data_IF_492083312335
#
_entry.id   IF_492083312335
#
_cell.length_a   1.000
_cell.length_b   1.000
_cell.length_c   1.000
_cell.angle_alpha   90.00
_cell.angle_beta   90.00
_cell.angle_gamma   90.00
#
_symmetry.space_group_name_H-M   'P 1'
#
loop_
_entity.id
_entity.type
_entity.pdbx_description
1 polymer ?
#
# COMPACT_ATOMS: atom_id res chain seq x y z
N UNK A 1 7.21 -60.97 26.27
CA UNK A 1 7.60 -61.84 27.94
C UNK A 1 8.42 -61.14 28.51
N UNK A 2 8.37 -60.33 29.56
CA UNK A 2 9.16 -59.01 30.01
C UNK A 2 10.21 -59.76 31.16
N UNK A 3 11.24 -58.95 32.24
CA UNK A 3 10.82 -57.57 33.34
C UNK A 3 10.89 -56.57 33.35
N UNK A 4 10.44 -55.57 33.92
CA UNK A 4 10.06 -54.80 35.06
C UNK A 4 11.16 -54.67 35.98
N UNK A 5 11.52 -53.56 36.63
CA UNK A 5 10.33 -52.43 37.48
C UNK A 5 10.90 -51.55 38.48
N UNK A 6 10.97 -50.45 38.37
CA UNK A 6 11.14 -49.77 40.05
C UNK A 6 11.25 -48.41 40.02
N UNK A 7 10.66 -47.82 40.63
CA UNK A 7 10.40 -45.85 40.65
C UNK A 7 11.74 -45.39 42.01
N UNK A 8 11.89 -44.01 41.84
CA UNK A 8 11.30 -42.86 42.76
C UNK A 8 12.44 -42.05 42.32
N UNK A 9 12.82 -40.50 42.86
CA UNK A 9 11.37 -39.78 42.94
C UNK A 9 12.14 -38.06 42.64
N UNK A 10 11.32 -37.49 41.69
CA UNK A 10 11.32 -35.94 41.81
C UNK A 10 10.57 -35.11 42.64
N UNK A 11 11.08 -34.14 43.07
CA UNK A 11 10.80 -32.96 44.14
C UNK A 11 10.20 -31.89 43.19
N UNK A 12 9.07 -31.22 43.37
CA UNK A 12 8.69 -29.99 43.31
C UNK A 12 7.86 -29.33 41.92
N UNK A 13 6.66 -29.54 41.80
CA UNK A 13 5.74 -28.94 40.61
C UNK A 13 5.05 -27.89 41.64
N UNK A 14 5.33 -26.92 40.98
CA UNK A 14 5.20 -24.92 41.34
C UNK A 14 3.99 -24.85 40.10
N UNK A 15 2.79 -24.90 39.93
CA UNK A 15 1.73 -24.42 39.02
C UNK A 15 1.59 -23.66 39.46
N UNK A 16 1.70 -22.17 38.50
CA UNK A 16 1.24 -21.08 39.06
C UNK A 16 0.22 -20.42 37.69
N UNK A 17 -1.38 -20.87 37.91
CA UNK A 17 -2.27 -20.57 37.07
C UNK A 17 -2.58 -18.98 36.83
N UNK A 18 -3.09 -19.13 36.30
CA UNK A 18 -3.90 -17.23 35.81
C UNK A 18 -4.67 -16.54 37.49
N UNK A 19 -3.95 -14.99 37.52
CA UNK A 19 -4.97 -14.73 38.26
C UNK A 19 -6.19 -13.88 37.80
N UNK A 20 -7.25 -14.47 38.01
CA UNK A 20 -8.47 -13.65 37.87
C UNK A 20 -8.82 -12.42 39.09
N UNK A 21 -9.36 -11.66 38.61
CA UNK A 21 -9.70 -10.07 39.22
C UNK A 21 -10.83 -10.66 39.61
N UNK A 22 -11.29 -10.28 41.11
CA UNK A 22 -13.09 -10.57 41.34
C UNK A 22 -13.35 -8.83 41.49
N UNK A 23 -14.92 -8.76 40.88
CA UNK A 23 -15.54 -7.90 41.03
C UNK A 23 -16.32 -7.51 42.27
N UNK A 24 -16.05 -6.22 42.91
CA UNK A 24 -16.74 -5.77 44.14
C UNK A 24 -18.13 -5.72 43.76
N UNK A 25 -19.19 -6.00 44.38
CA UNK A 25 -20.75 -5.86 43.74
C UNK A 25 -21.03 -4.31 44.58
N UNK A 26 -22.35 -4.12 44.09
CA UNK A 26 -23.10 -3.05 44.25
C UNK A 26 -23.28 -2.95 45.58
N UNK A 27 -22.91 -1.99 46.38
CA UNK A 27 -24.16 -1.60 47.72
C UNK A 27 -24.31 0.24 47.53
N UNK A 28 -26.24 -0.19 47.43
CA UNK A 28 -26.41 1.45 47.03
C UNK A 28 -26.68 1.70 48.48
N UNK A 29 -25.83 2.75 48.81
CA UNK A 29 -26.23 4.18 50.06
C UNK A 29 -26.01 5.39 49.60
N UNK A 30 -27.91 5.54 49.78
CA UNK A 30 -28.14 7.36 49.28
C UNK A 30 -27.56 7.97 50.26
N UNK A 31 -26.89 9.39 49.39
CA UNK A 31 -26.47 10.40 49.93
C UNK A 31 -27.03 11.19 49.28
N UNK A 32 -27.61 12.15 50.42
CA UNK A 32 -28.35 13.66 50.11
C UNK A 32 -27.40 14.51 48.91
N UNK A 33 -28.05 15.88 48.31
CA UNK A 33 -27.39 16.46 47.70
C UNK A 33 -26.16 17.58 48.35
N UNK A 34 -25.07 17.05 48.77
CA UNK A 34 -24.26 18.09 49.17
C UNK A 34 -24.13 19.26 48.19
N UNK A 35 -24.97 20.11 48.12
CA UNK A 35 -24.48 22.15 47.89
C UNK A 35 -23.01 22.53 48.59
N UNK A 36 -22.17 21.54 47.62
CA UNK A 36 -20.67 23.09 47.89
C UNK A 36 -19.75 22.66 46.94
N UNK A 37 -20.36 23.47 45.17
CA UNK A 37 -19.49 24.16 44.58
C UNK A 37 -18.81 25.14 45.00
N UNK A 38 -17.87 24.91 46.00
CA UNK A 38 -16.89 25.83 46.40
C UNK A 38 -15.88 25.20 45.34
N UNK A 39 -15.56 27.24 45.04
CA UNK A 39 -15.33 27.71 43.63
C UNK A 39 -13.31 27.24 43.52
N UNK A 40 -13.01 26.43 42.88
CA UNK A 40 -12.04 26.22 42.50
C UNK A 40 -11.24 27.49 42.08
N UNK A 41 -10.26 28.19 43.29
CA UNK A 41 -9.64 29.51 42.88
C UNK A 41 -9.52 29.65 42.03
N UNK A 42 -10.19 30.71 40.83
CA UNK A 42 -9.30 31.08 39.80
C UNK A 42 -7.89 31.35 39.71
N UNK A 43 -7.10 30.50 39.17
CA UNK A 43 -5.64 30.74 39.21
C UNK A 43 -5.16 31.85 38.82
N UNK A 44 -5.31 33.11 39.24
CA UNK A 44 -5.11 34.81 38.70
C UNK A 44 -3.50 34.91 38.46
N UNK A 45 -3.04 34.40 37.54
CA UNK A 45 -1.52 34.60 37.71
C UNK A 45 -2.01 35.87 36.22
N UNK A 46 -1.06 36.21 35.57
CA UNK A 46 -0.90 37.78 34.48
C UNK A 46 -0.81 36.87 33.54
N UNK A 47 -0.14 35.34 33.65
CA UNK A 47 -0.20 34.68 32.32
C UNK A 47 -0.58 33.72 32.17
N UNK A 48 -1.94 33.32 33.03
CA UNK A 48 -2.81 32.20 33.52
C UNK A 48 -4.08 31.98 31.76
N UNK A 49 -4.01 33.32 31.40
CA UNK A 49 -5.03 33.08 29.86
C UNK A 49 -3.69 32.89 28.87
N UNK A 50 -2.59 33.20 28.82
CA UNK A 50 -1.45 32.46 27.60
C UNK A 50 -1.65 31.35 27.63
N UNK A 51 -1.36 31.19 29.02
CA UNK A 51 -0.96 29.45 29.26
C UNK A 51 -2.46 28.37 28.44
N UNK A 52 -3.38 29.23 29.39
CA UNK A 52 -4.74 28.36 28.80
C UNK A 52 -4.72 28.11 27.10
N UNK A 53 -4.50 29.12 26.45
CA UNK A 53 -4.54 29.45 24.75
C UNK A 53 -3.18 28.22 24.47
N UNK A 54 -1.86 28.35 24.85
CA UNK A 54 -1.25 27.56 24.70
C UNK A 54 -1.53 25.99 24.88
N UNK A 55 -2.18 25.60 25.97
CA UNK A 55 -2.77 23.86 26.21
C UNK A 55 -3.78 24.08 25.32
N UNK A 56 -4.93 24.94 25.10
CA UNK A 56 -6.16 24.55 23.93
C UNK A 56 -5.31 24.40 22.45
N UNK A 57 -4.71 25.11 22.21
CA UNK A 57 -3.52 24.91 20.69
C UNK A 57 -2.74 23.64 20.52
N UNK A 58 -1.84 23.15 21.95
CA UNK A 58 -1.48 21.55 22.19
C UNK A 58 -2.14 20.70 22.10
N UNK A 59 -3.35 20.87 22.47
CA UNK A 59 -4.47 19.72 22.95
C UNK A 59 -5.11 19.55 21.64
N UNK A 60 -5.25 20.70 21.13
CA UNK A 60 -5.96 20.42 19.63
C UNK A 60 -4.92 19.50 18.63
N UNK A 61 -3.72 20.13 18.53
CA UNK A 61 -2.80 19.44 17.95
C UNK A 61 -2.37 18.01 18.52
N UNK A 62 -2.50 17.88 19.48
CA UNK A 62 -2.75 16.17 19.69
C UNK A 62 -3.75 15.59 19.12
N UNK A 63 -5.06 16.03 19.50
CA UNK A 63 -6.12 15.54 18.68
C UNK A 63 -6.08 15.20 17.31
N UNK A 64 -5.68 16.25 16.63
CA UNK A 64 -5.37 16.16 15.53
C UNK A 64 -4.60 14.75 14.81
N UNK A 65 -3.13 14.94 15.42
CA UNK A 65 -2.12 14.23 15.03
C UNK A 65 -2.82 12.89 15.80
N UNK A 66 -3.42 12.46 16.53
CA UNK A 66 -4.17 11.01 16.28
C UNK A 66 -5.31 10.96 16.04
N UNK A 67 -6.08 11.73 14.95
CA UNK A 67 -6.89 11.07 14.00
C UNK A 67 -5.89 11.24 12.71
N UNK A 68 -4.73 11.80 12.60
CA UNK A 68 -3.95 11.18 10.99
C UNK A 68 -3.27 9.90 11.57
N UNK A 69 -3.20 9.96 12.56
CA UNK A 69 -2.43 8.33 13.03
C UNK A 69 -3.37 7.76 12.61
N UNK A 70 -4.46 7.19 13.43
CA UNK A 70 -5.86 6.41 13.13
C UNK A 70 -6.30 5.96 11.85
N UNK A 71 -6.53 7.40 11.17
CA UNK A 71 -6.62 7.35 9.54
C UNK A 71 -5.53 6.56 8.87
N UNK A 72 -4.54 6.94 9.06
CA UNK A 72 -3.03 6.07 8.42
C UNK A 72 -3.49 4.59 8.37
N UNK A 73 -3.29 3.91 9.93
CA UNK A 73 -3.91 2.99 10.29
C UNK A 73 -4.58 2.28 9.45
N UNK A 74 -6.08 2.66 9.24
CA UNK A 74 -7.00 2.21 8.48
C UNK A 74 -6.95 2.07 7.18
N UNK A 75 -6.00 3.71 6.59
CA UNK A 75 -5.11 3.48 5.11
C UNK A 75 -4.85 1.74 5.07
N UNK A 76 -3.38 1.54 5.49
CA UNK A 76 -2.68 0.97 5.30
C UNK A 76 -3.41 -0.51 5.82
N UNK A 77 -4.33 -0.90 6.51
CA UNK A 77 -5.04 -1.78 6.20
C UNK A 77 -6.22 -2.74 5.13
N UNK A 78 -6.60 -1.07 4.82
CA UNK A 78 -7.49 -1.06 3.45
C UNK A 78 -6.48 -1.52 2.48
N UNK A 79 -5.85 -1.33 2.17
CA UNK A 79 -4.63 -1.01 1.46
C UNK A 79 -3.88 -2.64 1.25
N UNK A 80 -3.58 -3.09 2.14
CA UNK A 80 -3.45 -4.66 2.18
C UNK A 80 -4.36 -5.05 1.98
N UNK A 81 -5.82 -5.61 1.94
CA UNK A 81 -6.31 -6.33 1.74
C UNK A 81 -6.69 -6.08 -0.10
N UNK A 82 -6.84 -5.10 -0.38
CA UNK A 82 -6.70 -4.40 -2.20
C UNK A 82 -5.27 -5.36 -2.41
N UNK A 83 -3.79 -5.17 -1.92
CA UNK A 83 -2.81 -6.39 -2.44
C UNK A 83 -3.12 -7.79 -1.94
N UNK A 84 -3.72 -8.44 -0.56
CA UNK A 84 -3.98 -9.48 -0.94
C UNK A 84 -4.55 -10.10 -2.14
N UNK A 85 -5.69 -9.17 -1.88
CA UNK A 85 -7.27 -9.40 -3.52
C UNK A 85 -6.01 -9.41 -4.76
N UNK A 86 -5.11 -8.54 -5.21
CA UNK A 86 -4.59 -9.04 -5.96
C UNK A 86 -3.68 -10.36 -6.63
N UNK A 87 -3.12 -10.82 -5.04
CA UNK A 87 -2.23 -11.76 -5.37
C UNK A 87 -3.16 -13.10 -5.75
N UNK A 88 -4.56 -13.03 -5.37
CA UNK A 88 -5.05 -14.42 -5.89
C UNK A 88 -5.37 -14.36 -7.48
N UNK A 89 -5.07 -13.56 -8.11
CA UNK A 89 -5.09 -13.55 -9.13
C UNK A 89 -4.04 -14.92 -10.49
N UNK A 90 -4.40 -14.96 -10.94
CA UNK A 90 -3.64 -16.43 -11.92
C UNK A 90 -3.67 -16.20 -13.37
N UNK A 91 -3.01 -15.04 -13.92
CA UNK A 91 -3.16 -14.67 -15.37
C UNK A 91 -1.91 -15.38 -15.79
N UNK A 92 -2.34 -16.71 -17.44
CA UNK A 92 -1.70 -17.13 -18.01
C UNK A 92 -0.56 -15.94 -18.86
N UNK A 93 -1.00 -14.77 -19.34
CA UNK A 93 -0.28 -13.99 -19.37
C UNK A 93 -0.23 -12.43 -18.37
N UNK A 94 0.65 -11.44 -18.35
CA UNK A 94 0.79 -10.61 -17.95
C UNK A 94 -0.25 -9.86 -18.85
N UNK A 95 -0.62 -8.07 -17.84
CA UNK A 95 -1.56 -7.32 -19.00
C UNK A 95 -3.09 -7.63 -19.09
N UNK A 96 -3.53 -7.70 -18.22
CA UNK A 96 -4.83 -8.43 -17.68
C UNK A 96 -5.38 -7.01 -17.77
N UNK A 97 -6.54 -7.40 -19.42
CA UNK A 97 -7.03 -6.21 -19.64
C UNK A 97 -8.34 -6.03 -19.24
N UNK A 98 -8.51 -7.19 -17.77
CA UNK A 98 -10.04 -6.98 -17.68
C UNK A 98 -9.67 -7.96 -16.37
N UNK A 99 -10.43 -6.86 -15.05
CA UNK A 99 -9.92 -7.96 -13.83
C UNK A 99 -11.57 -9.02 -13.65
N UNK A 100 -11.26 -9.77 -12.88
CA UNK A 100 -12.41 -10.42 -12.89
C UNK A 100 -13.43 -9.73 -11.61
N UNK A 101 -14.75 -9.85 -12.12
CA UNK A 101 -16.18 -8.83 -11.46
C UNK A 101 -15.98 -8.96 -9.81
N UNK A 102 -15.75 -10.34 -9.12
CA UNK A 102 -15.71 -10.14 -7.94
C UNK A 102 -14.18 -10.07 -7.12
N UNK A 103 -13.03 -10.04 -7.84
CA UNK A 103 -11.95 -9.00 -7.04
C UNK A 103 -12.34 -7.49 -7.87
N UNK A 104 -12.40 -6.96 -8.60
CA UNK A 104 -12.79 -5.71 -9.10
C UNK A 104 -13.54 -5.01 -7.44
N UNK A 105 -15.32 -5.85 -7.31
CA UNK A 105 -16.24 -4.97 -6.38
C UNK A 105 -15.20 -5.37 -4.89
N UNK A 106 -14.53 -6.33 -4.79
CA UNK A 106 -14.04 -6.45 -3.38
C UNK A 106 -12.99 -5.45 -3.36
N UNK A 107 -11.83 -4.95 -4.50
CA UNK A 107 -10.50 -3.78 -4.58
C UNK A 107 -11.88 -2.70 -4.71
N UNK A 108 -12.73 -2.39 -5.24
CA UNK A 108 -13.28 -1.14 -4.84
C UNK A 108 -13.92 -0.56 -3.56
N UNK A 109 -14.19 -1.89 -2.92
CA UNK A 109 -15.07 -1.43 -1.48
C UNK A 109 -13.76 -1.31 -0.68
N UNK A 110 -12.62 -1.16 -0.81
CA UNK A 110 -11.47 -1.23 -0.03
C UNK A 110 -10.97 0.03 -0.50
N UNK A 111 -11.00 0.12 -1.99
CA UNK A 111 -10.65 1.71 -2.41
C UNK A 111 -11.39 2.72 -2.10
N UNK A 112 -12.45 2.27 -1.72
CA UNK A 112 -14.12 3.47 -1.94
C UNK A 112 -13.11 3.98 -0.04
N UNK A 113 -12.96 2.90 0.83
CA UNK A 113 -12.64 3.26 1.94
C UNK A 113 -11.54 4.19 2.33
N UNK A 114 -10.73 3.77 1.45
CA UNK A 114 -9.17 4.84 1.43
C UNK A 114 -9.54 6.18 1.16
N UNK A 115 -10.69 6.19 0.16
CA UNK A 115 -10.54 7.66 -0.74
C UNK A 115 -11.06 8.52 0.16
N UNK A 116 -12.48 7.76 0.96
CA UNK A 116 -13.01 8.68 1.94
C UNK A 116 -12.16 8.75 3.11
N UNK A 117 -11.39 8.02 3.65
CA UNK A 117 -10.29 8.41 4.41
C UNK A 117 -9.47 9.78 3.98
N UNK A 118 -8.42 9.58 3.17
CA UNK A 118 -8.00 10.27 2.32
C UNK A 118 -8.76 11.99 2.56
N UNK A 119 -9.72 11.83 1.78
CA UNK A 119 -10.51 13.37 1.92
C UNK A 119 -10.80 13.68 3.02
N UNK A 120 -11.13 12.68 4.28
CA UNK A 120 -11.41 13.18 5.77
C UNK A 120 -10.37 13.72 6.36
N UNK A 121 -9.61 13.19 6.25
CA UNK A 121 -7.90 14.20 6.46
C UNK A 121 -7.26 15.53 6.13
N UNK A 122 -7.95 16.04 4.80
CA UNK A 122 -8.14 17.10 4.25
C UNK A 122 -7.86 18.23 5.01
N UNK A 123 -9.14 18.73 6.09
CA UNK A 123 -8.83 19.59 6.75
C UNK A 123 -8.15 19.89 7.71
N UNK A 124 -7.48 18.54 8.46
CA UNK A 124 -6.24 18.35 9.36
C UNK A 124 -5.06 18.48 8.62
N UNK A 125 -4.45 18.63 7.17
CA UNK A 125 -3.35 18.62 6.62
C UNK A 125 -3.17 19.60 6.22
N UNK A 126 -4.23 20.92 5.75
CA UNK A 126 -3.85 22.37 5.36
C UNK A 126 -2.83 23.28 5.85
N UNK A 127 -2.22 23.97 5.22
CA UNK A 127 -1.18 25.03 5.75
C UNK A 127 -0.24 24.35 6.29
N UNK A 128 0.43 24.63 7.60
CA UNK A 128 1.71 24.11 7.95
C UNK A 128 1.73 22.84 8.63
N UNK A 129 0.52 22.45 8.54
CA UNK A 129 -0.29 20.73 9.17
C UNK A 129 0.34 19.80 8.09
N UNK A 130 0.36 20.39 6.95
CA UNK A 130 0.72 19.57 5.48
C UNK A 130 2.03 18.57 5.85
N UNK A 131 2.61 19.54 6.39
CA UNK A 131 4.25 19.22 6.20
C UNK A 131 4.41 18.50 7.61
N UNK A 132 3.79 18.93 8.86
CA UNK A 132 4.13 18.79 10.22
C UNK A 132 3.75 17.23 10.74
N UNK A 133 2.91 16.71 9.84
CA UNK A 133 1.79 15.29 10.12
C UNK A 133 2.58 13.79 8.52
N UNK A 134 3.65 14.80 8.36
CA UNK A 134 3.84 13.64 7.14
C UNK A 134 4.24 12.68 7.81
N UNK A 135 4.41 12.19 8.75
CA UNK A 135 5.69 11.22 9.52
C UNK A 135 4.49 9.89 10.16
N UNK A 136 3.36 11.02 10.07
CA UNK A 136 1.83 10.44 10.71
C UNK A 136 1.40 9.72 9.66
N UNK A 137 1.14 10.50 8.32
CA UNK A 137 0.79 9.64 7.04
C UNK A 137 1.34 9.03 5.83
N UNK A 138 2.81 9.16 5.67
CA UNK A 138 3.74 8.41 5.31
C UNK A 138 3.30 7.34 4.72
N UNK A 139 3.74 6.49 5.59
CA UNK A 139 3.55 4.81 5.60
C UNK A 139 2.09 4.59 5.16
N UNK A 140 0.55 5.74 5.27
CA UNK A 140 -0.20 5.36 4.75
C UNK A 140 -0.35 5.17 3.26
N UNK A 141 0.47 6.36 2.38
CA UNK A 141 0.81 6.85 1.40
C UNK A 141 1.24 5.79 0.33
N UNK A 142 2.27 5.51 1.46
CA UNK A 142 3.31 4.34 0.51
C UNK A 142 2.71 2.82 0.25
N UNK A 143 2.02 2.19 1.28
CA UNK A 143 1.35 1.10 1.48
C UNK A 143 -0.03 0.78 0.30
N UNK A 144 -0.66 2.40 0.45
CA UNK A 144 -1.65 2.82 -1.03
C UNK A 144 -1.17 2.82 -2.41
N UNK A 145 -0.06 3.04 -2.55
CA UNK A 145 0.50 3.39 -3.68
C UNK A 145 1.12 2.39 -3.76
N UNK A 146 1.48 1.15 -3.48
CA UNK A 146 1.85 -0.10 -3.62
C UNK A 146 0.93 -1.15 -3.73
N UNK A 147 -0.09 -0.86 -3.59
CA UNK A 147 -1.75 -1.43 -3.71
C UNK A 147 -1.37 -0.65 -5.17
N UNK A 148 -1.81 0.66 -5.57
CA UNK A 148 -2.43 1.01 -6.51
C UNK A 148 -1.67 0.56 -7.76
N UNK A 149 0.20 0.34 -7.61
CA UNK A 149 1.00 0.44 -8.07
C UNK A 149 1.21 -1.24 -8.89
N UNK A 150 0.76 -2.12 -7.83
CA UNK A 150 0.52 -3.40 -8.04
C UNK A 150 -0.48 -3.57 -8.70
N UNK A 151 -1.50 -3.11 -8.71
CA UNK A 151 -2.89 -3.48 -9.51
C UNK A 151 -2.52 -2.92 -11.15
N UNK A 152 -2.09 -1.41 -10.94
CA UNK A 152 -1.96 -0.81 -12.29
C UNK A 152 -0.85 -1.49 -13.43
N UNK A 153 0.43 -2.61 -12.65
CA UNK A 153 1.11 -3.07 -13.36
C UNK A 153 0.65 -4.15 -13.78
N UNK A 154 -0.53 -4.92 -12.97
CA UNK A 154 -1.00 -6.28 -13.55
C UNK A 154 -1.77 -6.04 -14.52
N UNK A 155 -2.70 -4.72 -14.58
CA UNK A 155 -3.27 -4.64 -15.61
C UNK A 155 -2.57 -3.92 -17.44
N UNK A 156 -1.63 -3.04 -16.79
CA UNK A 156 -1.11 -1.79 -18.11
C UNK A 156 0.40 -2.62 -18.49
N UNK A 157 0.82 -3.52 -17.37
CA UNK A 157 2.72 -3.86 -17.58
C UNK A 157 3.64 -3.18 -16.99
N UNK A 158 2.65 -1.34 -16.74
CA UNK A 158 3.78 -0.46 -16.23
C UNK A 158 4.11 -0.16 -14.92
N UNK A 159 4.66 0.35 -14.84
CA UNK A 159 5.19 1.38 -13.22
C UNK A 159 4.23 2.77 -13.03
N UNK A 160 3.30 2.72 -12.44
CA UNK A 160 2.58 4.06 -12.41
C UNK A 160 3.45 5.01 -12.19
N UNK A 161 3.18 6.41 -12.83
CA UNK A 161 4.39 7.28 -13.00
C UNK A 161 3.52 8.13 -11.50
N UNK A 162 5.17 9.09 -11.16
CA UNK A 162 4.55 10.06 -10.02
C UNK A 162 3.23 10.81 -9.94
N UNK A 163 3.40 11.14 -11.56
CA UNK A 163 2.03 12.41 -11.38
C UNK A 163 0.80 11.54 -11.25
N UNK A 164 0.41 10.86 -11.58
CA UNK A 164 -0.55 9.18 -11.55
C UNK A 164 -0.76 8.82 -10.01
N UNK A 165 0.15 8.67 -9.23
CA UNK A 165 0.33 8.35 -8.02
C UNK A 165 -0.10 9.27 -7.08
N UNK A 166 0.79 10.99 -7.22
CA UNK A 166 -0.29 11.58 -6.80
C UNK A 166 -1.42 11.96 -6.90
N UNK A 167 -2.17 11.70 -8.12
CA UNK A 167 -3.57 12.05 -8.43
C UNK A 167 -4.59 10.60 -7.48
N UNK A 168 -3.73 9.75 -7.15
CA UNK A 168 -4.86 8.92 -6.44
C UNK A 168 -4.52 8.94 -4.82
N UNK A 169 -3.63 9.66 -4.27
CA UNK A 169 -3.02 10.05 -2.95
C UNK A 169 -3.68 11.54 -2.30
N UNK A 170 -4.08 12.18 -3.20
CA UNK A 170 -4.41 13.38 -3.15
C UNK A 170 -5.82 13.83 -1.87
N UNK A 171 -6.10 12.70 -1.86
CA UNK A 171 -7.71 13.09 -1.29
C UNK A 171 -8.87 13.95 -1.66
N UNK A 172 -8.61 14.57 -2.97
CA UNK A 172 -9.59 15.27 -3.89
C UNK A 172 -10.31 14.75 -4.68
N UNK A 173 -10.12 13.49 -5.29
CA UNK A 173 -10.55 12.81 -6.62
C UNK A 173 -10.82 11.36 -6.18
N UNK A 174 -11.92 11.39 -5.12
CA UNK A 174 -12.28 10.00 -4.92
C UNK A 174 -13.78 9.84 -5.44
N UNK A 175 -14.26 11.00 -5.93
CA UNK A 175 -15.41 10.12 -6.79
C UNK A 175 -15.01 9.97 -8.30
N UNK A 176 -13.70 10.55 -8.90
CA UNK A 176 -13.28 10.02 -9.97
C UNK A 176 -12.41 9.10 -10.21
N UNK A 177 -11.77 8.58 -9.04
CA UNK A 177 -10.88 7.34 -8.91
C UNK A 177 -12.21 6.02 -8.73
N UNK A 178 -13.33 6.36 -8.10
CA UNK A 178 -14.25 5.23 -8.12
C UNK A 178 -15.40 5.02 -9.29
N UNK A 179 -15.37 6.11 -9.98
CA UNK A 179 -15.89 5.96 -11.82
C UNK A 179 -15.14 5.72 -12.58
N UNK A 180 -13.77 5.82 -12.74
CA UNK A 180 -12.69 5.38 -13.10
C UNK A 180 -12.69 3.59 -13.57
N UNK A 181 -13.41 2.77 -12.80
CA UNK A 181 -13.48 1.36 -12.23
C UNK A 181 -14.98 0.99 -13.07
N UNK A 182 -16.19 1.86 -12.40
CA UNK A 182 -17.44 1.29 -13.01
C UNK A 182 -17.16 1.52 -14.63
N UNK A 183 -16.34 2.70 -15.34
CA UNK A 183 -15.94 2.48 -17.13
C UNK A 183 -14.82 1.64 -17.99
N UNK A 184 -14.35 0.51 -17.02
CA UNK A 184 -13.76 -0.59 -17.76
C UNK A 184 -14.09 -1.54 -18.46
N UNK A 185 -15.54 -0.86 -19.28
CA UNK A 185 -15.82 -1.54 -20.77
C UNK A 185 -15.53 -0.92 -22.03
N UNK A 186 -14.87 0.46 -21.81
CA UNK A 186 -14.16 0.97 -23.25
C UNK A 186 -13.19 2.04 -23.11
N UNK A 187 -11.65 1.24 -23.84
CA UNK A 187 -10.90 1.56 -23.69
C UNK A 187 -10.39 3.00 -24.06
N UNK A 188 -10.35 4.32 -23.72
CA UNK A 188 -9.34 5.27 -24.49
C UNK A 188 -8.57 5.85 -23.21
N UNK A 189 -7.64 6.61 -24.10
CA UNK A 189 -6.44 7.05 -23.49
C UNK A 189 -6.70 7.96 -22.41
N UNK A 190 -5.43 9.17 -21.55
CA UNK A 190 -5.73 9.73 -20.92
C UNK A 190 -5.65 11.04 -21.57
N UNK A 191 -6.40 11.91 -20.80
CA UNK A 191 -6.44 13.30 -21.42
C UNK A 191 -5.25 14.05 -21.44
N UNK A 192 -4.62 14.42 -22.61
CA UNK A 192 -3.83 15.54 -23.66
C UNK A 192 -4.31 16.52 -22.49
N UNK A 193 -3.11 17.10 -21.92
CA UNK A 193 -3.41 18.49 -20.87
C UNK A 193 -3.65 20.01 -22.90
N UNK A 194 -4.95 20.28 -23.24
CA UNK A 194 -5.00 21.18 -23.85
C UNK A 194 -5.29 22.69 -22.53
N UNK A 195 -4.26 23.10 -22.80
CA UNK A 195 -4.06 24.56 -21.53
C UNK A 195 -3.86 25.50 -22.83
N UNK A 196 -4.86 26.21 -23.43
CA UNK A 196 -4.89 27.49 -23.83
C UNK A 196 -4.39 28.45 -23.07
N UNK A 197 -3.49 28.87 -23.30
CA UNK A 197 -2.70 30.47 -22.47
C UNK A 197 -3.39 31.11 -24.00
N UNK A 198 -4.49 31.92 -23.19
CA UNK A 198 -4.72 33.46 -24.03
C UNK A 198 -4.18 34.58 -23.12
N UNK A 199 -3.54 35.43 -23.94
CA UNK A 199 -2.77 36.94 -23.18
C UNK A 199 -3.90 37.69 -23.63
N UNK A 200 -4.20 38.46 -22.68
CA UNK A 200 -4.79 39.41 -22.67
C UNK A 200 -4.53 40.92 -22.11
N UNK A 201 -3.93 41.52 -23.07
CA UNK A 201 -3.07 42.99 -22.76
C UNK A 201 -3.86 43.67 -22.01
N UNK A 202 -3.69 44.25 -21.28
CA UNK A 202 -4.06 45.68 -20.47
C UNK A 202 -4.51 47.11 -21.40
N UNK A 203 -5.80 47.37 -21.11
CA UNK A 203 -6.12 48.84 -21.31
C UNK A 203 -6.67 49.74 -20.18
N UNK A 204 -6.80 50.70 -20.00
CA UNK A 204 -7.38 51.56 -18.40
C UNK A 204 -8.74 52.24 -18.71
N UNK A 205 -9.50 52.26 -17.82
CA UNK A 205 -10.26 53.17 -17.79
C UNK A 205 -10.74 53.62 -16.69
N UNK A 206 -10.59 55.23 -16.03
CA UNK A 206 -11.79 55.72 -15.02
C UNK A 206 -13.35 55.12 -14.78
N UNK A 207 -13.66 55.40 -13.64
CA UNK A 207 -14.68 55.91 -13.31
C UNK A 207 -15.45 55.65 -11.86
N UNK A 208 -15.66 56.75 -11.15
CA UNK A 208 -15.95 56.81 -9.41
C UNK A 208 -17.59 55.96 -9.13
N UNK A 209 -17.34 55.81 -7.89
CA UNK A 209 -18.74 56.14 -7.47
C UNK A 209 -19.90 55.15 -7.24
N UNK A 210 -19.91 53.77 -5.99
CA UNK A 210 -20.96 53.85 -5.47
C UNK A 210 -21.05 53.29 -4.58
N UNK A 211 -21.07 53.49 -3.28
CA UNK A 211 -20.95 52.56 -1.83
C UNK A 211 -21.87 51.60 -1.78
N UNK A 212 -21.97 50.77 -1.85
CA UNK A 212 -23.18 49.67 -1.31
C UNK A 212 -22.20 48.53 -0.74
N UNK A 213 -22.33 48.73 0.67
CA UNK A 213 -21.95 47.61 1.55
C UNK A 213 -22.39 46.21 1.57
N UNK A 214 -21.01 45.44 0.97
CA UNK A 214 -20.79 43.96 0.33
C UNK A 214 -20.36 43.43 1.67
N UNK A 215 -21.57 42.60 2.78
CA UNK A 215 -21.07 41.53 2.93
C UNK A 215 -20.24 40.73 2.52
N UNK A 216 -18.72 40.35 2.93
CA UNK A 216 -17.59 39.43 2.50
C UNK A 216 -18.43 38.28 2.34
N UNK A 217 -18.71 37.71 1.00
CA UNK A 217 -19.12 36.37 1.03
C UNK A 217 -17.93 35.15 1.68
N UNK A 218 -17.83 34.43 2.14
CA UNK A 218 -16.88 33.74 2.86
C UNK A 218 -16.54 32.69 1.65
N UNK A 219 -15.30 33.02 1.03
CA UNK A 219 -14.17 32.50 0.07
C UNK A 219 -14.48 31.08 0.72
N UNK A 220 -14.93 30.04 0.52
CA UNK A 220 -14.98 28.85 0.71
C UNK A 220 -13.32 28.59 0.69
N UNK A 221 -12.76 28.54 1.62
CA UNK A 221 -11.04 28.19 1.23
C UNK A 221 -11.32 26.61 0.70
N UNK A 222 -10.89 26.40 -0.64
CA UNK A 222 -10.76 25.65 -1.34
C UNK A 222 -9.21 24.33 -0.40
N UNK A 223 -9.62 23.17 -0.37
CA UNK A 223 -8.56 22.79 0.29
C UNK A 223 -7.85 21.97 -0.76
N UNK A 224 -6.65 21.85 0.08
CA UNK A 224 -5.60 21.87 -1.18
C UNK A 224 -5.31 20.06 -0.81
N UNK A 225 -4.85 19.39 -2.08
CA UNK A 225 -4.66 17.50 -1.89
C UNK A 225 -3.43 17.48 -1.04
N UNK A 226 -3.62 16.17 -0.39
CA UNK A 226 -2.06 15.51 0.11
C UNK A 226 -1.40 15.26 -0.57
N UNK A 227 0.01 15.99 -0.51
CA UNK A 227 0.75 16.31 -1.71
C UNK A 227 1.85 15.04 -1.36
N UNK A 228 2.09 14.37 -2.41
CA UNK A 228 3.19 13.19 -2.41
C UNK A 228 5.01 13.74 -2.46
N UNK A 229 5.31 13.08 -1.66
CA UNK A 229 6.72 13.30 -1.81
C UNK A 229 7.35 12.15 -2.84
N UNK A 230 8.55 12.75 -2.91
CA UNK A 230 9.29 11.89 -3.95
C UNK A 230 10.01 10.30 -3.27
N UNK A 231 10.29 10.64 -1.85
CA UNK A 231 10.80 9.86 -1.01
C UNK A 231 9.78 8.52 -1.32
N UNK A 232 8.10 8.76 -0.41
CA UNK A 232 7.68 8.05 -0.43
C UNK A 232 7.17 7.21 -1.60
N UNK A 233 7.16 7.95 -2.73
CA UNK A 233 6.67 7.55 -3.96
C UNK A 233 7.96 6.25 -4.16
N UNK A 234 9.02 6.50 -4.31
CA UNK A 234 10.15 5.57 -4.64
C UNK A 234 9.98 4.55 -3.28
N UNK A 235 10.29 4.75 -2.28
CA UNK A 235 9.68 3.37 -0.97
C UNK A 235 8.46 2.76 -1.60
N UNK A 236 7.40 3.24 -2.02
CA UNK A 236 6.08 2.20 -2.32
C UNK A 236 6.75 1.34 -3.21
N UNK A 237 7.49 1.72 -4.80
CA UNK A 237 7.88 1.24 -5.42
C UNK A 237 9.03 -0.20 -5.58
N UNK A 238 9.68 0.29 -4.35
CA UNK A 238 10.56 -1.04 -3.64
C UNK A 238 9.16 -1.72 -3.42
N UNK A 239 8.82 -1.21 -1.99
CA UNK A 239 7.85 -2.21 -1.81
C UNK A 239 7.04 -3.15 -2.58
N UNK A 240 6.27 -2.26 -3.61
CA UNK A 240 5.84 -3.53 -5.02
C UNK A 240 6.62 -4.60 -5.37
N UNK A 241 8.08 -4.49 -5.54
CA UNK A 241 8.86 -5.39 -6.04
C UNK A 241 8.46 -6.50 -5.46
N UNK A 242 8.53 -6.54 -3.57
CA UNK A 242 8.10 -7.39 -2.99
C UNK A 242 6.82 -8.15 -3.12
N UNK A 243 5.49 -7.52 -3.48
CA UNK A 243 4.15 -8.17 -3.90
C UNK A 243 4.58 -8.28 -5.27
N UNK A 244 5.70 -8.50 -6.23
CA UNK A 244 5.59 -8.83 -7.97
C UNK A 244 5.92 -10.01 -7.52
N UNK A 245 7.34 -10.15 -6.48
CA UNK A 245 7.93 -11.33 -6.12
C UNK A 245 7.08 -12.17 -5.69
N UNK A 246 6.38 -12.05 -5.11
CA UNK A 246 5.54 -13.00 -4.22
C UNK A 246 4.36 -13.37 -5.44
N UNK A 247 3.91 -12.77 -5.97
CA UNK A 247 3.17 -13.42 -7.04
C UNK A 247 3.86 -13.49 -8.30
N UNK A 248 5.50 -13.90 -8.59
CA UNK A 248 6.26 -14.59 -9.10
C UNK A 248 6.46 -15.59 -8.72
N UNK A 249 6.44 -16.15 -7.57
CA UNK A 249 6.96 -17.41 -6.85
C UNK A 249 5.70 -18.59 -6.76
N UNK A 250 4.47 -17.85 -6.83
CA UNK A 250 3.08 -18.58 -6.89
C UNK A 250 2.88 -18.90 -7.99
N UNK A 251 2.84 -17.76 -9.08
CA UNK A 251 2.56 -18.24 -10.41
C UNK A 251 3.63 -19.57 -11.10
N UNK A 252 4.87 -19.00 -10.62
CA UNK A 252 5.98 -20.20 -11.21
C UNK A 252 5.82 -21.68 -10.85
N UNK A 253 4.89 -21.51 -9.79
CA UNK A 253 4.39 -23.31 -8.44
C UNK A 253 3.17 -23.49 -9.36
N UNK A 254 2.40 -22.55 -10.30
CA UNK A 254 0.91 -23.01 -10.57
C UNK A 254 1.16 -23.16 -12.14
N UNK A 255 1.57 -22.52 -13.04
CA UNK A 255 1.96 -22.37 -14.10
C UNK A 255 2.24 -23.73 -14.89
N UNK A 256 2.31 -24.47 -15.71
CA UNK A 256 2.64 -25.83 -16.40
C UNK A 256 3.83 -25.84 -17.07
N UNK A 257 4.74 -26.73 -16.63
CA UNK A 257 6.02 -26.74 -17.16
C UNK A 257 6.67 -26.37 -18.67
N UNK A 258 5.52 -26.71 -19.55
CA UNK A 258 5.55 -26.70 -20.68
C UNK A 258 5.65 -24.81 -21.22
N UNK A 259 4.73 -24.12 -20.38
CA UNK A 259 4.47 -22.50 -20.66
C UNK A 259 5.66 -21.52 -19.72
N UNK A 260 6.44 -21.92 -19.13
CA UNK A 260 7.64 -21.70 -18.39
C UNK A 260 8.48 -21.73 -19.36
N UNK A 261 8.60 -22.72 -20.69
CA UNK A 261 9.90 -22.89 -21.42
C UNK A 261 10.06 -22.17 -22.34
N UNK A 262 10.96 -21.58 -22.42
CA UNK A 262 10.82 -20.57 -23.72
C UNK A 262 10.90 -21.79 -25.08
N UNK A 263 9.76 -20.93 -26.63
CA UNK A 263 9.42 -21.57 -27.12
C UNK A 263 10.57 -21.34 -28.19
N UNK A 264 11.52 -22.32 -28.27
CA UNK A 264 12.71 -22.09 -29.13
C UNK A 264 13.34 -23.40 -29.01
N UNK A 265 13.11 -24.38 -29.90
CA UNK A 265 13.81 -24.73 -31.21
C UNK A 265 12.80 -25.92 -31.91
N UNK A 266 12.17 -25.53 -32.02
CA UNK A 266 11.37 -26.71 -32.58
C UNK A 266 10.51 -26.55 -33.90
N UNK A 267 10.47 -25.32 -34.23
CA UNK A 267 9.76 -25.00 -35.53
C UNK A 267 10.54 -24.02 -36.69
N UNK A 268 12.07 -23.86 -36.42
CA UNK A 268 12.62 -23.21 -38.13
C UNK A 268 12.63 -23.69 -39.02
N UNK A 269 10.94 -24.97 -39.49
CA UNK A 269 11.11 -25.70 -40.99
C UNK A 269 10.36 -26.35 -41.31
N UNK A 270 9.09 -25.32 -40.48
CA UNK A 270 7.14 -25.30 -41.47
C UNK A 270 6.93 -23.82 -41.36
N UNK A 271 6.83 -23.88 -43.15
CA UNK A 271 6.05 -22.75 -43.05
C UNK A 271 4.39 -22.16 -42.98
N UNK A 272 3.77 -23.00 -41.77
CA UNK A 272 2.71 -23.00 -41.84
C UNK A 272 2.00 -22.79 -40.35
N UNK A 273 2.54 -22.12 -39.56
CA UNK A 273 2.23 -21.10 -38.16
C UNK A 273 0.87 -20.24 -38.73
N UNK A 274 -0.38 -20.94 -38.27
CA UNK A 274 -1.01 -19.64 -37.84
C UNK A 274 -0.87 -19.65 -36.11
N UNK A 275 -0.80 -18.49 -35.85
CA UNK A 275 -1.06 -17.53 -35.08
C UNK A 275 -1.48 -18.23 -33.05
N UNK A 276 -0.41 -18.82 -33.10
CA UNK A 276 -0.75 -19.18 -32.12
C UNK A 276 0.38 -18.62 -30.96
N UNK A 277 -0.82 -17.43 -30.26
CA UNK A 277 0.47 -16.41 -29.32
C UNK A 277 1.79 -17.06 -28.08
N UNK A 278 2.71 -16.17 -29.19
CA UNK A 278 4.25 -17.01 -28.51
C UNK A 278 4.52 -16.23 -27.93
N UNK A 279 3.63 -15.44 -26.88
CA UNK A 279 3.99 -14.51 -25.84
C UNK A 279 4.48 -15.45 -24.62
N UNK A 280 5.36 -14.63 -23.82
CA UNK A 280 5.87 -14.66 -22.48
C UNK A 280 5.16 -14.77 -21.47
N UNK A 281 5.47 -15.81 -20.89
CA UNK A 281 4.43 -16.48 -19.85
C UNK A 281 4.45 -15.67 -18.85
N UNK A 282 3.48 -15.34 -17.77
CA UNK A 282 3.51 -14.36 -16.49
C UNK A 282 4.98 -14.71 -15.17
N UNK A 283 5.53 -15.65 -15.27
CA UNK A 283 6.01 -15.46 -14.48
C UNK A 283 7.76 -15.25 -15.50
N UNK A 284 7.87 -15.73 -16.43
CA UNK A 284 8.91 -14.76 -17.54
C UNK A 284 9.20 -13.51 -17.42
N UNK A 285 7.90 -13.12 -17.68
CA UNK A 285 7.75 -11.20 -17.52
C UNK A 285 7.67 -10.41 -16.07
N UNK A 286 6.96 -11.38 -15.04
CA UNK A 286 7.49 -10.98 -13.83
C UNK A 286 9.07 -11.03 -13.56
N UNK A 287 9.60 -12.20 -14.02
CA UNK A 287 11.21 -11.71 -13.84
C UNK A 287 12.43 -10.85 -14.47
N UNK A 288 11.63 -10.92 -15.87
CA UNK A 288 12.30 -9.53 -16.75
C UNK A 288 11.90 -8.37 -16.34
N UNK A 289 10.76 -7.92 -15.61
CA UNK A 289 10.62 -6.76 -15.51
C UNK A 289 10.77 -6.70 -14.09
N UNK A 290 10.76 -7.14 -13.02
CA UNK A 290 12.10 -7.15 -11.57
C UNK A 290 13.30 -6.81 -12.06
N UNK A 291 13.79 -7.96 -13.34
CA UNK A 291 15.35 -7.42 -12.86
C UNK A 291 15.70 -5.67 -13.64
N UNK A 292 14.79 -5.36 -14.45
CA UNK A 292 14.89 -3.82 -15.13
C UNK A 292 14.66 -3.68 -14.34
N UNK A 293 13.89 -3.12 -13.03
CA UNK A 293 13.17 -2.48 -12.16
C UNK A 293 14.63 -2.57 -10.96
N UNK A 294 15.27 -3.56 -10.92
CA UNK A 294 16.32 -3.57 -10.13
C UNK A 294 17.72 -3.14 -10.50
N UNK A 295 17.21 -2.78 -11.78
CA UNK A 295 18.49 -2.06 -12.31
C UNK A 295 18.74 -0.82 -12.55
N UNK A 296 17.01 -0.34 -12.68
CA UNK A 296 16.63 1.46 -12.68
C UNK A 296 16.48 1.56 -11.43
N UNK A 297 16.43 0.70 -10.25
CA UNK A 297 17.06 1.33 -8.44
C UNK A 297 18.62 1.49 -8.69
N UNK A 298 19.43 0.34 -9.23
CA UNK A 298 20.59 0.56 -8.43
C UNK A 298 21.04 1.36 -9.60
N UNK A 299 20.73 2.40 -10.63
CA UNK A 299 20.82 3.39 -10.90
C UNK A 299 20.71 4.85 -10.51
N UNK A 300 19.70 4.81 -9.81
CA UNK A 300 19.19 5.94 -8.86
C UNK A 300 20.72 7.11 -8.10
N UNK A 301 21.30 5.91 -7.89
CA UNK A 301 22.52 6.72 -7.43
C UNK A 301 22.54 7.92 -5.84
N UNK A 302 21.26 7.70 -4.99
CA UNK A 302 21.01 8.10 -3.92
C UNK A 302 21.74 8.75 -3.01
N UNK A 303 22.94 8.12 -3.02
CA UNK A 303 24.27 8.49 -1.83
C UNK A 303 24.12 8.57 -0.49
N UNK A 304 24.81 9.06 0.03
CA UNK A 304 24.76 8.76 1.85
C UNK A 304 23.79 9.68 2.64
N UNK A 305 22.48 9.46 2.12
CA UNK A 305 21.52 10.99 3.00
C UNK A 305 20.77 9.90 3.97
N UNK A 306 19.72 10.44 4.72
CA UNK A 306 19.01 9.27 5.06
C UNK A 306 18.26 8.71 4.61
N UNK A 307 17.77 9.45 3.66
CA UNK A 307 17.02 8.56 2.57
C UNK A 307 17.84 7.55 2.24
N UNK A 308 19.05 7.67 1.58
CA UNK A 308 19.49 7.27 0.76
C UNK A 308 19.72 5.43 1.22
N UNK A 309 20.23 6.03 2.68
CA UNK A 309 20.43 4.60 3.15
C UNK A 309 19.41 3.91 4.02
N UNK A 310 17.98 4.67 3.71
CA UNK A 310 16.66 3.66 3.77
C UNK A 310 16.49 3.26 2.66
N UNK A 311 16.66 3.66 1.57
CA UNK A 311 16.29 3.22 0.09
C UNK A 311 17.75 2.11 -0.13
N UNK A 312 19.01 1.73 0.19
CA UNK A 312 19.47 0.71 0.00
C UNK A 312 19.16 -0.13 0.52
N UNK A 313 18.50 0.17 2.06
CA UNK A 313 18.15 -1.10 2.58
C UNK A 313 16.92 -1.82 1.90
N UNK A 314 16.00 -1.50 1.01
CA UNK A 314 15.21 -1.75 0.37
C UNK A 314 15.83 -2.45 -1.10
N UNK A 315 16.90 -1.75 -1.70
CA UNK A 315 17.72 -1.98 -2.40
C UNK A 315 17.86 -3.49 -2.31
N UNK A 316 18.77 -4.11 -0.93
CA UNK A 316 19.04 -4.69 -0.76
C UNK A 316 17.95 -6.27 -0.31
N UNK A 317 16.94 -5.58 -0.35
CA UNK A 317 15.90 -6.61 -0.57
C UNK A 317 15.17 -6.72 -1.78
N UNK A 318 14.96 -5.85 -2.69
CA UNK A 318 14.66 -6.41 -3.75
C UNK A 318 15.48 -7.21 -4.74
N UNK A 319 17.44 -6.69 -4.70
CA UNK A 319 18.18 -7.67 -4.93
C UNK A 319 17.68 -9.25 -4.81
N UNK A 320 17.88 -9.48 -3.46
CA UNK A 320 17.49 -10.89 -2.44
C UNK A 320 15.48 -10.92 -3.30
N UNK A 321 14.75 -10.46 -3.50
CA UNK A 321 13.53 -10.72 -4.25
C UNK A 321 13.96 -11.26 -5.63
N UNK A 322 14.67 -10.67 -6.65
CA UNK A 322 15.08 -10.95 -7.82
C UNK A 322 15.61 -12.56 -7.64
N UNK A 323 16.71 -12.40 -6.88
CA UNK A 323 17.20 -14.05 -6.72
C UNK A 323 16.06 -14.99 -6.59
N UNK A 324 15.44 -14.51 -5.54
CA UNK A 324 14.24 -15.56 -5.14
C UNK A 324 13.41 -16.25 -6.21
N UNK A 325 13.14 -15.14 -7.45
CA UNK A 325 12.33 -15.55 -8.39
C UNK A 325 13.19 -16.34 -9.92
N UNK A 326 14.80 -15.98 -9.40
CA UNK A 326 15.46 -16.56 -10.34
C UNK A 326 15.64 -17.96 -10.15
N UNK A 327 16.38 -17.91 -8.48
CA UNK A 327 16.13 -19.68 -8.35
C UNK A 327 14.63 -20.07 -8.41
N UNK A 328 13.65 -19.82 -8.10
CA UNK A 328 12.84 -20.96 -8.48
C UNK A 328 12.58 -20.68 -9.53
N UNK A 329 12.57 -20.01 -10.72
CA UNK A 329 12.73 -20.11 -12.35
C UNK A 329 13.33 -21.43 -12.67
N UNK A 330 14.92 -21.17 -12.27
CA UNK A 330 16.07 -22.51 -12.32
C UNK A 330 15.63 -23.31 -12.14
N UNK A 331 14.86 -23.66 -11.16
CA UNK A 331 14.92 -24.79 -10.01
C UNK A 331 13.77 -25.69 -10.99
N UNK A 332 12.59 -24.38 -11.35
CA UNK A 332 11.46 -26.05 -12.21
C UNK A 332 11.77 -25.61 -13.57
N UNK A 333 12.01 -24.56 -14.00
CA UNK A 333 12.33 -25.16 -15.41
C UNK A 333 13.60 -25.98 -15.64
N UNK A 334 14.81 -26.38 -14.87
CA UNK A 334 15.98 -27.05 -15.32
C UNK A 334 15.56 -28.60 -14.56
N UNK A 335 15.23 -28.59 -13.35
CA UNK A 335 14.81 -30.20 -12.54
C UNK A 335 13.30 -30.27 -13.26
N UNK A 336 12.61 -29.42 -13.55
CA UNK A 336 11.27 -30.26 -14.50
C UNK A 336 12.02 -30.87 -15.86
N UNK A 337 12.42 -30.43 -16.04
CA UNK A 337 13.28 -30.74 -17.64
C UNK A 337 13.68 -31.72 -17.35
N UNK A 338 14.20 -32.06 -16.43
CA UNK A 338 14.96 -33.48 -15.94
C UNK A 338 14.16 -34.94 -15.73
N UNK A 339 13.10 -34.65 -14.97
CA UNK A 339 12.28 -35.32 -14.28
C UNK A 339 10.89 -35.47 -15.38
N UNK A 340 10.31 -36.47 -16.03
CA UNK A 340 9.51 -36.79 -17.05
C UNK A 340 8.39 -36.81 -15.88
N UNK A 341 6.92 -36.67 -16.24
CA UNK A 341 6.33 -37.52 -15.91
C UNK A 341 6.15 -38.94 -15.49
N UNK A 342 5.52 -38.97 -13.92
CA UNK A 342 5.95 -40.22 -13.90
C UNK A 342 7.38 -40.46 -13.29
N UNK A 343 8.49 -40.12 -12.97
CA UNK A 343 9.80 -40.29 -12.66
C UNK A 343 9.78 -40.31 -11.39
N UNK A 344 10.07 -41.85 -10.29
CA UNK A 344 9.89 -42.86 -9.48
C UNK A 344 11.90 -42.46 -9.56
N UNK A 345 12.18 -41.75 -8.20
CA UNK A 345 13.84 -42.06 -8.19
C UNK A 345 14.25 -43.51 -8.11
N UNK A 346 15.05 -44.06 -8.43
CA UNK A 346 15.36 -45.66 -8.10
C UNK A 346 15.46 -46.01 -6.78
N UNK A 347 14.50 -46.21 -5.79
CA UNK A 347 15.13 -46.70 -4.73
C UNK A 347 16.46 -48.20 -4.44
N UNK A 348 17.25 -48.64 -4.99
CA UNK A 348 17.47 -49.60 -5.63
C UNK A 348 19.32 -49.55 -6.08
N UNK A 349 20.22 -49.05 -4.83
CA UNK A 349 21.52 -48.85 -4.44
C UNK A 349 21.90 -48.80 -2.94
N UNK A 350 21.73 -48.86 -1.90
CA UNK A 350 21.87 -49.31 -0.67
C UNK A 350 21.59 -51.02 -0.03
N UNK A 351 22.83 -50.99 -0.64
CA UNK A 351 23.48 -52.56 0.37
C UNK A 351 22.87 -53.89 0.28
N UNK A 352 23.15 -54.36 -0.72
CA UNK A 352 23.41 -55.55 -0.65
C UNK A 352 24.60 -56.04 -0.31
N UNK A 353 25.90 -55.92 0.99
CA UNK A 353 26.62 -56.46 1.13
C UNK A 353 26.59 -56.87 2.81
#
# INVERSE_FOLDING_TARGET
>A
MPPAGSKRPHPGGGHRGPKAHPHPAAQTHGHQPDSNTAGVPAVTGPYIAMFTEFRNELDEHHDRRERVIKASRDITAASKKIIFTLQRLRPTALSVRTLPQNITAEIHTHESRVQQLLAALLPDLQGINARRYVKQYSPALQEYLEAVGFRHYLVSGEVVSFEMAGWYVSGLNADAVLSVEKSGSSGDKPPESDVEMVDAVAEGGEGEGKEGGEIPAKEEEKLHGITLTREDYVLAMFDMTGEMMRFAITSIATTPLAQLLPSTVADASSSDAKNTGGGKSTPQTLLQDLRVLRMAFESLGLGNTPFGREAEKKLEVTRQSVGKVEYAFYGMVVRGSERPEGWVADAGAAGEE
#
